data_IF_524879176801
#
_entry.id   IF_524879176801
#
_cell.length_a   1.000
_cell.length_b   1.000
_cell.length_c   1.000
_cell.angle_alpha   90.00
_cell.angle_beta   90.00
_cell.angle_gamma   90.00
#
_symmetry.space_group_name_H-M   'P 1'
#
loop_
_entity.id
_entity.type
_entity.pdbx_description
1 polymer ?
#
# COMPACT_ATOMS: atom_id res chain seq x y z
N UNK A 1 -11.58 -5.68 -25.43
CA UNK A 1 -10.88 -6.77 -24.76
C UNK A 1 -11.75 -6.05 -23.50
N UNK A 2 -11.78 -7.00 -22.05
CA UNK A 2 -12.35 -6.97 -21.08
C UNK A 2 -11.55 -6.35 -20.07
N UNK A 3 -10.67 -6.99 -20.44
CA UNK A 3 -9.64 -6.44 -18.86
C UNK A 3 -9.82 -6.90 -18.36
N UNK A 4 -9.72 -8.56 -17.35
CA UNK A 4 -10.68 -8.85 -16.72
C UNK A 4 -9.08 -9.99 -15.55
N UNK A 5 -9.41 -9.90 -14.66
CA UNK A 5 -8.60 -10.71 -13.96
C UNK A 5 -9.16 -11.75 -12.54
N UNK A 6 -8.64 -12.00 -11.91
CA UNK A 6 -9.36 -12.51 -10.69
C UNK A 6 -7.94 -13.16 -9.74
N UNK A 7 -7.85 -11.93 -8.38
CA UNK A 7 -7.02 -12.05 -7.36
C UNK A 7 -7.68 -12.81 -6.24
N UNK A 8 -6.67 -13.76 -5.73
CA UNK A 8 -6.61 -14.86 -4.52
C UNK A 8 -5.72 -14.77 -4.06
N UNK A 9 -5.79 -15.55 -3.25
CA UNK A 9 -4.33 -15.46 -2.34
C UNK A 9 -4.01 -17.56 -2.25
N UNK A 10 -2.85 -17.63 -1.37
CA UNK A 10 -2.87 -18.93 -2.08
C UNK A 10 -2.95 -20.31 -1.49
N UNK A 11 -4.07 -19.79 -0.43
CA UNK A 11 -5.44 -20.94 0.14
C UNK A 11 -6.25 -21.06 -0.78
N UNK A 12 -6.26 -20.30 -2.12
CA UNK A 12 -7.44 -20.14 -2.75
C UNK A 12 -9.12 -20.42 -2.20
N UNK A 13 -9.36 -19.85 -1.55
CA UNK A 13 -10.41 -19.74 -0.65
C UNK A 13 -12.06 -18.71 -1.06
N UNK A 14 -11.06 -17.62 -1.37
CA UNK A 14 -11.36 -16.51 -1.77
C UNK A 14 -11.31 -15.70 -3.27
N UNK A 15 -12.00 -15.30 -3.82
CA UNK A 15 -11.59 -15.00 -5.20
C UNK A 15 -12.26 -13.23 -5.34
N UNK A 16 -11.38 -12.27 -5.81
CA UNK A 16 -11.96 -11.00 -6.27
C UNK A 16 -11.71 -10.76 -7.80
N UNK A 17 -13.08 -10.65 -8.99
CA UNK A 17 -12.85 -10.90 -9.91
C UNK A 17 -12.93 -8.81 -10.16
N UNK A 18 -12.28 -8.88 -11.43
CA UNK A 18 -12.00 -6.94 -12.08
C UNK A 18 -12.70 -7.57 -12.98
N UNK A 19 -13.45 -6.40 -13.55
CA UNK A 19 -13.66 -5.80 -14.99
C UNK A 19 -13.80 -4.36 -15.13
N UNK A 20 -13.51 -3.47 -15.55
CA UNK A 20 -11.96 -3.57 -15.84
C UNK A 20 -10.89 -2.94 -15.17
N UNK A 21 -9.81 -3.23 -15.76
CA UNK A 21 -8.26 -2.88 -14.81
C UNK A 21 -7.99 -3.85 -14.29
N UNK A 22 -7.62 -5.26 -14.90
CA UNK A 22 -7.32 -6.88 -14.36
C UNK A 22 -5.77 -6.90 -14.95
N UNK A 23 -5.28 -5.75 -15.71
CA UNK A 23 -4.13 -5.47 -15.95
C UNK A 23 -3.10 -5.66 -15.13
N UNK A 24 -2.02 -6.09 -15.15
CA UNK A 24 -1.08 -6.44 -13.38
C UNK A 24 -0.36 -4.91 -13.18
N UNK A 25 -0.31 -4.67 -13.98
CA UNK A 25 -0.01 -2.54 -13.24
C UNK A 25 -1.00 -2.00 -12.89
N UNK A 26 -2.47 -2.03 -12.98
CA UNK A 26 -3.50 -1.74 -12.03
C UNK A 26 -3.65 -2.78 -10.94
N UNK A 27 -3.09 -4.27 -11.08
CA UNK A 27 -3.57 -5.26 -9.68
C UNK A 27 -2.25 -4.83 -8.54
N UNK A 28 -1.25 -4.82 -9.21
CA UNK A 28 -0.14 -4.17 -8.35
C UNK A 28 -0.21 -2.89 -7.55
N UNK A 29 -1.01 -1.69 -7.87
CA UNK A 29 -1.07 -0.64 -7.99
C UNK A 29 -2.26 -0.45 -6.81
N UNK A 30 -2.99 -1.53 -6.98
CA UNK A 30 -4.30 -1.59 -6.22
C UNK A 30 -3.89 -2.32 -4.50
N UNK A 31 -2.94 -3.49 -5.40
CA UNK A 31 -2.22 -4.14 -3.74
C UNK A 31 -1.24 -3.32 -2.62
N UNK A 32 -0.59 -2.42 -3.61
CA UNK A 32 0.31 -1.80 -3.43
C UNK A 32 -0.06 0.10 -2.76
N UNK A 33 -1.40 -0.16 -2.75
CA UNK A 33 -2.24 1.17 -2.10
C UNK A 33 -2.37 0.97 -0.68
N UNK A 34 -3.29 -0.82 -1.29
CA UNK A 34 -3.66 -1.38 0.74
C UNK A 34 -2.23 -1.44 1.10
N UNK A 35 -1.05 -1.42 1.08
CA UNK A 35 -0.20 -2.04 1.80
C UNK A 35 0.35 -0.54 2.30
N UNK A 36 0.75 0.64 1.67
CA UNK A 36 0.92 1.93 2.06
C UNK A 36 -0.43 1.98 2.96
N UNK A 37 -1.47 2.49 2.72
CA UNK A 37 -2.78 2.40 3.91
C UNK A 37 -2.83 1.31 5.16
N UNK A 38 -1.83 0.94 5.25
CA UNK A 38 -1.25 -0.10 6.61
C UNK A 38 -2.89 -1.39 6.88
N UNK A 39 -3.25 -1.48 5.59
CA UNK A 39 -4.17 -2.56 5.99
C UNK A 39 -3.93 -3.80 6.43
N UNK A 40 -4.45 -4.77 7.04
CA UNK A 40 -4.29 -5.98 6.73
C UNK A 40 -4.53 -6.75 5.91
N UNK A 41 -3.37 -7.40 5.17
CA UNK A 41 -3.64 -8.27 4.24
C UNK A 41 -4.63 -9.42 3.84
N UNK A 42 -5.33 -9.84 2.67
CA UNK A 42 -6.32 -10.61 2.77
C UNK A 42 -5.97 -12.53 3.00
N UNK A 43 -4.64 -12.72 3.35
CA UNK A 43 -3.91 -13.74 3.48
C UNK A 43 -4.07 -14.21 5.05
N UNK A 44 -4.37 -12.88 5.73
CA UNK A 44 -4.54 -12.89 7.43
C UNK A 44 -6.24 -12.91 7.75
N UNK A 45 -6.88 -12.17 7.38
CA UNK A 45 -8.22 -12.16 7.71
C UNK A 45 -9.60 -11.29 6.50
N UNK A 46 -10.30 -11.94 6.96
CA UNK A 46 -11.48 -11.23 6.29
C UNK A 46 -11.50 -9.62 6.16
N UNK A 47 -10.78 -8.82 6.78
CA UNK A 47 -10.54 -7.36 6.59
C UNK A 47 -9.64 -7.02 5.49
N UNK A 48 -8.70 -7.42 5.36
CA UNK A 48 -8.07 -7.45 4.10
C UNK A 48 -8.37 -7.50 2.78
N UNK A 49 -9.57 -8.37 2.46
CA UNK A 49 -10.64 -8.85 1.29
C UNK A 49 -10.99 -7.55 1.42
N UNK A 50 -12.40 -6.65 2.59
CA UNK A 50 -12.85 -5.88 2.94
C UNK A 50 -12.16 -4.78 1.72
N UNK A 51 -11.10 -4.30 2.97
CA UNK A 51 -10.46 -3.13 2.33
C UNK A 51 -10.21 -2.97 0.78
N UNK A 52 -9.28 -4.59 -0.05
CA UNK A 52 -9.33 -4.53 -1.29
C UNK A 52 -10.18 -4.41 -2.22
N UNK A 53 -11.86 -5.11 -1.74
CA UNK A 53 -12.93 -4.53 -2.83
C UNK A 53 -12.97 -2.99 -2.31
N UNK A 54 -13.04 -2.26 -1.80
CA UNK A 54 -13.33 -1.05 -0.99
C UNK A 54 -12.39 -0.28 -1.92
N UNK A 55 -10.76 -0.07 -1.82
CA UNK A 55 -10.26 0.69 -2.48
C UNK A 55 -10.85 0.58 -3.96
N UNK A 56 -10.48 -0.94 -4.67
CA UNK A 56 -10.83 -1.23 -6.13
C UNK A 56 -12.53 -0.72 -6.15
N UNK A 57 -13.53 -0.79 -5.60
CA UNK A 57 -14.97 -0.64 -5.73
C UNK A 57 -15.22 1.28 -5.99
N UNK A 58 -14.19 1.93 -5.14
CA UNK A 58 -13.64 3.27 -5.20
C UNK A 58 -13.62 4.35 -6.63
N UNK A 59 -12.12 3.45 -6.53
CA UNK A 59 -11.68 3.53 -8.09
C UNK A 59 -12.28 3.71 -9.59
N UNK A 60 -13.06 2.18 -9.53
CA UNK A 60 -14.43 1.93 -10.97
C UNK A 60 -15.41 2.84 -10.30
N UNK A 61 -15.93 2.95 -9.14
CA UNK A 61 -17.07 4.04 -8.74
C UNK A 61 -18.37 2.60 -9.18
N UNK A 62 -19.53 3.36 -8.75
CA UNK A 62 -21.10 3.03 -8.89
C UNK A 62 -21.85 2.60 -10.14
N UNK A 63 -20.88 1.74 -10.81
CA UNK A 63 -21.52 1.33 -11.97
C UNK A 63 -22.19 -0.36 -11.71
N UNK A 64 -21.41 -0.98 -10.84
CA UNK A 64 -21.87 -1.83 -10.46
C UNK A 64 -21.44 -3.39 -11.39
N UNK A 65 -20.96 -3.40 -12.15
CA UNK A 65 -20.21 -4.29 -13.14
C UNK A 65 -18.26 -4.84 -13.19
N UNK A 66 -18.41 -3.98 -12.32
CA UNK A 66 -16.70 -4.19 -12.30
C UNK A 66 -15.59 -4.91 -11.27
N UNK A 67 -16.71 -5.34 -9.97
CA UNK A 67 -15.84 -6.08 -8.81
C UNK A 67 -16.90 -7.12 -8.43
N UNK A 68 -16.22 -7.94 -8.57
CA UNK A 68 -17.18 -9.39 -7.84
C UNK A 68 -16.36 -10.27 -6.85
N UNK A 69 -17.33 -10.48 -5.39
CA UNK A 69 -16.63 -11.77 -4.70
C UNK A 69 -17.11 -13.21 -5.30
N UNK A 70 -16.28 -14.33 -5.04
CA UNK A 70 -16.82 -15.36 -4.59
C UNK A 70 -15.81 -16.50 -3.90
N UNK A 71 -17.01 -17.45 -3.73
CA UNK A 71 -16.06 -18.44 -3.28
C UNK A 71 -14.73 -19.02 -4.57
N UNK A 72 -13.84 -19.04 -4.12
CA UNK A 72 -12.42 -19.67 -5.12
C UNK A 72 -13.16 -21.14 -5.50
N UNK A 73 -12.91 -21.59 -6.56
CA UNK A 73 -13.63 -23.11 -6.60
C UNK A 73 -12.33 -23.49 -7.31
N UNK A 74 -12.22 -23.30 -8.87
CA UNK A 74 -10.71 -23.80 -9.45
C UNK A 74 -10.93 -22.86 -10.67
N UNK A 75 -9.19 -22.93 -10.71
CA UNK A 75 -8.39 -21.97 -11.83
C UNK A 75 -9.50 -21.77 -12.70
N UNK A 76 -10.19 -23.13 -13.85
CA UNK A 76 -10.77 -22.56 -14.98
C UNK A 76 -12.23 -21.93 -14.74
N UNK A 77 -12.73 -22.67 -13.44
CA UNK A 77 -13.98 -22.30 -13.15
C UNK A 77 -14.74 -20.83 -12.91
N UNK A 78 -13.49 -20.20 -11.80
CA UNK A 78 -13.07 -18.53 -11.92
C UNK A 78 -13.34 -17.86 -12.98
N UNK A 79 -13.53 -18.38 -14.23
CA UNK A 79 -13.20 -17.74 -15.68
C UNK A 79 -12.63 -16.41 -15.41
N UNK A 80 -11.03 -15.95 -14.99
CA UNK A 80 -9.96 -14.96 -14.95
C UNK A 80 -10.36 -13.97 -16.03
N UNK A 81 -10.95 -14.01 -17.34
CA UNK A 81 -10.69 -13.68 -18.56
C UNK A 81 -9.34 -13.32 -19.03
N UNK A 82 -9.31 -12.33 -19.47
CA UNK A 82 -8.18 -12.13 -20.41
C UNK A 82 -6.43 -11.84 -19.64
N UNK A 83 -6.59 -11.53 -18.15
CA UNK A 83 -5.31 -11.13 -17.53
C UNK A 83 -5.20 -12.29 -16.34
N UNK A 84 -5.70 -13.77 -16.43
CA UNK A 84 -5.64 -14.67 -15.57
C UNK A 84 -6.02 -14.51 -14.04
N UNK A 85 -5.63 -15.39 -13.49
CA UNK A 85 -5.78 -15.83 -11.94
C UNK A 85 -3.87 -14.75 -11.30
N UNK A 86 -4.22 -13.44 -10.49
CA UNK A 86 -3.02 -13.49 -9.35
C UNK A 86 -3.53 -14.25 -8.26
N UNK A 87 -2.03 -14.55 -7.51
CA UNK A 87 -2.15 -15.43 -6.14
C UNK A 87 -1.23 -14.37 -5.40
N UNK A 88 -1.96 -13.79 -4.35
CA UNK A 88 -0.84 -13.07 -4.05
C UNK A 88 -0.75 -13.19 -2.36
N UNK A 89 0.10 -13.14 -1.80
CA UNK A 89 0.74 -13.07 -0.38
C UNK A 89 1.13 -11.69 0.46
N UNK A 90 1.02 -11.52 1.26
CA UNK A 90 0.23 -9.90 1.58
C UNK A 90 -0.39 -9.55 0.95
N UNK A 91 0.44 -8.23 0.23
CA UNK A 91 0.27 -7.30 -0.97
C UNK A 91 1.23 -7.23 -1.92
N UNK A 92 1.73 -8.30 -2.13
CA UNK A 92 2.43 -8.81 -3.20
C UNK A 92 2.07 -9.83 -4.18
N UNK A 93 2.06 -10.02 -5.50
CA UNK A 93 1.45 -10.99 -6.48
C UNK A 93 3.52 -12.23 -6.18
N UNK A 94 2.71 -13.03 -5.76
CA UNK A 94 3.35 -14.22 -5.93
C UNK A 94 3.33 -15.09 -7.09
N UNK A 95 2.45 -15.62 -7.74
CA UNK A 95 2.14 -16.76 -8.64
C UNK A 95 1.05 -16.25 -9.40
N UNK A 96 0.99 -16.58 -10.58
CA UNK A 96 -0.16 -16.43 -11.46
C UNK A 96 -1.08 -17.52 -12.37
N UNK A 97 -1.53 -17.94 -12.55
CA UNK A 97 -2.60 -18.60 -13.29
C UNK A 97 -3.04 -18.16 -14.85
N UNK A 98 -2.16 -18.17 -16.00
CA UNK A 98 -1.97 -17.77 -17.32
C UNK A 98 -3.55 -18.06 -17.64
N UNK A 99 -4.21 -17.39 -18.65
CA UNK A 99 -5.46 -17.26 -18.95
C UNK A 99 -5.30 -18.30 -20.23
N UNK A 100 -4.16 -17.96 -21.40
CA UNK A 100 -3.98 -18.99 -22.55
C UNK A 100 -2.51 -18.66 -22.81
N UNK A 101 -2.31 -19.47 -24.02
CA UNK A 101 -0.35 -19.56 -24.27
C UNK A 101 -0.57 -18.96 -25.79
N UNK A 102 0.32 -18.34 -26.48
CA UNK A 102 0.85 -17.58 -25.83
C UNK A 102 0.15 -16.06 -25.11
N UNK A 103 0.60 -15.57 -24.09
CA UNK A 103 -0.17 -14.66 -23.44
C UNK A 103 1.06 -13.24 -23.23
N UNK A 104 0.61 -11.93 -23.77
CA UNK A 104 0.98 -10.68 -23.49
C UNK A 104 0.23 -9.98 -22.39
N UNK A 105 1.33 -9.49 -21.38
CA UNK A 105 1.00 -8.81 -20.39
C UNK A 105 0.80 -7.62 -20.74
N UNK A 106 -0.34 -6.98 -19.93
CA UNK A 106 -0.49 -5.65 -19.52
C UNK A 106 0.32 -4.84 -18.82
N UNK A 107 0.85 -4.08 -19.37
CA UNK A 107 1.93 -3.00 -18.63
C UNK A 107 1.95 -1.98 -18.93
N UNK A 108 0.81 -1.61 -19.13
CA UNK A 108 1.26 0.29 -19.89
C UNK A 108 1.07 1.55 -19.12
N UNK A 109 0.27 1.11 -18.13
CA UNK A 109 0.56 2.38 -16.73
C UNK A 109 2.10 2.51 -15.74
N UNK A 110 2.63 3.27 -15.49
CA UNK A 110 3.61 3.17 -14.75
C UNK A 110 3.10 3.46 -13.01
N UNK A 111 3.26 2.63 -12.18
CA UNK A 111 2.82 2.29 -10.98
C UNK A 111 2.56 3.86 -9.97
N UNK A 112 3.59 4.81 -10.17
CA UNK A 112 3.28 6.14 -9.76
C UNK A 112 1.93 6.64 -10.07
N UNK A 113 1.72 7.05 -11.53
CA UNK A 113 0.81 7.43 -11.93
C UNK A 113 -0.85 6.67 -11.46
N UNK A 114 -1.13 5.38 -11.65
CA UNK A 114 -1.91 4.21 -11.03
C UNK A 114 -2.02 4.86 -9.58
N UNK A 115 -0.48 5.07 -8.79
CA UNK A 115 -1.15 4.78 -7.35
C UNK A 115 -1.67 6.14 -6.83
N UNK A 116 -1.59 7.71 -7.74
CA UNK A 116 -2.20 9.23 -7.91
C UNK A 116 -3.73 8.82 -8.48
N UNK A 117 -4.41 8.44 -9.16
CA UNK A 117 -5.63 7.71 -9.90
C UNK A 117 -6.43 7.20 -8.76
N UNK A 118 -5.75 6.17 -8.48
CA UNK A 118 -6.35 5.48 -6.62
C UNK A 118 -6.41 6.08 -5.76
N UNK A 119 -5.66 6.87 -5.64
CA UNK A 119 -5.46 8.34 -4.33
C UNK A 119 -6.93 9.18 -5.19
N UNK A 120 -7.07 9.54 -5.88
CA UNK A 120 -8.12 10.63 -6.26
C UNK A 120 -9.24 9.82 -6.00
N UNK A 121 -9.56 8.84 -6.37
CA UNK A 121 -10.80 8.06 -6.14
C UNK A 121 -11.33 7.45 -5.07
N UNK A 122 -10.17 7.94 -4.04
CA UNK A 122 -10.70 7.67 -2.49
C UNK A 122 -11.62 8.48 -1.77
N UNK A 123 -11.91 8.31 -0.68
CA UNK A 123 -13.02 9.61 0.08
C UNK A 123 -11.71 10.70 0.76
N UNK A 124 -11.79 11.79 0.51
CA UNK A 124 -10.92 12.62 0.98
C UNK A 124 -9.92 12.70 2.56
N UNK A 125 -10.49 11.55 3.55
CA UNK A 125 -10.16 11.37 4.83
C UNK A 125 -9.22 10.21 4.67
N UNK A 126 -9.26 9.45 3.65
CA UNK A 126 -8.41 7.94 3.39
C UNK A 126 -7.37 8.05 2.41
N UNK A 127 -7.52 9.75 1.73
CA UNK A 127 -5.89 9.27 0.45
C UNK A 127 -4.74 9.60 1.12
N UNK A 128 -3.74 9.38 0.69
CA UNK A 128 -2.28 9.16 1.37
C UNK A 128 -1.87 10.52 0.86
N UNK A 129 -2.28 11.78 -0.51
CA UNK A 129 -2.30 12.80 -1.14
C UNK A 129 -0.48 12.89 -0.72
N UNK A 130 0.00 13.87 -0.52
CA UNK A 130 1.34 14.29 -0.51
C UNK A 130 2.66 13.16 -0.85
N UNK A 131 2.13 12.03 0.42
CA UNK A 131 2.92 11.15 0.52
C UNK A 131 3.56 10.36 -0.56
N UNK A 132 2.34 10.50 -1.64
CA UNK A 132 2.49 9.35 -3.21
C UNK A 132 3.42 9.82 -4.04
N UNK A 133 3.57 11.10 -4.38
CA UNK A 133 5.19 11.84 -5.09
C UNK A 133 6.09 12.09 -3.88
N UNK A 134 6.36 12.36 -2.62
CA UNK A 134 7.65 12.04 -1.71
C UNK A 134 8.73 11.07 -2.17
N UNK A 135 9.59 12.28 -2.33
CA UNK A 135 11.47 11.47 -2.00
C UNK A 135 11.58 10.38 -1.21
N UNK A 136 11.12 8.55 -1.79
CA UNK A 136 11.45 7.89 -0.53
C UNK A 136 13.38 8.16 -0.42
N UNK A 137 13.66 8.04 0.55
CA UNK A 137 15.01 8.00 0.83
C UNK A 137 15.48 6.85 2.38
N UNK A 138 16.39 6.10 2.57
CA UNK A 138 17.02 5.21 3.53
C UNK A 138 16.97 5.87 4.84
N UNK A 139 16.20 5.66 5.57
CA UNK A 139 16.04 6.14 6.91
C UNK A 139 17.38 6.30 7.82
N UNK A 140 18.34 5.79 7.34
CA UNK A 140 19.68 6.36 7.86
C UNK A 140 20.27 7.47 7.67
N UNK A 141 19.51 7.85 6.02
CA UNK A 141 20.25 9.42 6.08
C UNK A 141 19.29 10.35 5.59
N UNK A 142 18.03 10.46 7.09
CA UNK A 142 17.18 11.34 7.45
C UNK A 142 18.32 11.97 8.33
N UNK A 143 18.30 13.49 8.68
CA UNK A 143 19.33 14.49 9.40
C UNK A 143 18.21 15.06 10.41
N UNK A 144 18.49 15.99 11.20
CA UNK A 144 17.92 16.59 11.87
C UNK A 144 17.20 17.95 11.74
N UNK A 145 16.39 18.31 11.36
CA UNK A 145 15.58 19.62 10.67
C UNK A 145 15.04 18.80 9.16
N UNK A 146 15.02 17.75 8.63
CA UNK A 146 14.37 16.96 8.00
C UNK A 146 12.83 16.90 8.36
N UNK A 147 11.91 16.99 7.45
CA UNK A 147 10.95 16.22 7.62
C UNK A 147 10.09 15.26 6.96
N UNK A 148 9.77 14.47 7.70
CA UNK A 148 9.60 12.96 7.13
C UNK A 148 7.53 12.31 7.24
N UNK A 149 7.16 11.70 6.67
CA UNK A 149 5.93 10.94 6.38
C UNK A 149 6.62 9.96 7.44
N UNK A 150 5.32 9.98 8.50
CA UNK A 150 5.15 8.63 9.28
C UNK A 150 3.92 8.50 9.68
N UNK A 151 3.32 7.02 9.43
CA UNK A 151 2.23 6.37 9.53
C UNK A 151 1.57 6.47 11.11
N UNK A 152 0.36 7.11 10.85
CA UNK A 152 -0.82 7.48 12.06
C UNK A 152 -1.37 5.83 11.85
N UNK A 153 -1.98 5.56 13.37
CA UNK A 153 -2.71 4.78 13.64
C UNK A 153 -4.35 4.25 12.60
N UNK A 154 -4.44 5.16 11.68
CA UNK A 154 -5.72 5.41 10.93
C UNK A 154 -5.30 4.90 9.51
N UNK A 155 -3.51 4.57 9.23
CA UNK A 155 -3.03 4.46 7.99
C UNK A 155 -2.82 6.09 6.93
N UNK A 156 -3.18 7.13 7.73
CA UNK A 156 -2.95 8.42 7.24
C UNK A 156 -1.22 8.29 7.10
N UNK A 157 -0.35 9.37 6.25
CA UNK A 157 1.17 9.65 6.64
C UNK A 157 0.95 11.20 7.03
N UNK A 158 1.17 11.82 8.25
CA UNK A 158 1.59 12.84 8.25
C UNK A 158 2.95 13.34 8.76
N UNK A 159 3.04 14.59 8.14
CA UNK A 159 4.77 15.10 8.50
C UNK A 159 5.12 15.65 9.74
N UNK A 160 6.18 15.03 10.10
CA UNK A 160 6.74 15.25 11.59
C UNK A 160 8.15 16.10 11.43
N UNK A 161 8.66 16.65 11.68
CA UNK A 161 9.83 17.35 12.14
C UNK A 161 11.26 16.39 12.38
N UNK A 162 12.39 15.68 11.77
CA UNK A 162 13.05 14.60 12.66
C UNK A 162 13.70 15.59 13.66
N UNK A 163 13.38 15.18 15.00
CA UNK A 163 14.07 15.89 16.08
C UNK A 163 14.84 15.04 17.02
N UNK A 164 16.20 14.49 16.31
CA UNK A 164 17.21 13.44 17.15
C UNK A 164 17.22 11.88 16.21
N UNK A 165 18.52 11.93 16.62
CA UNK A 165 18.72 10.25 16.25
C UNK A 165 19.30 10.11 17.99
N UNK A 166 18.89 8.52 18.16
CA UNK A 166 19.05 7.75 19.44
C UNK A 166 20.29 7.61 19.46
N UNK A 167 20.43 7.66 21.03
CA UNK A 167 22.26 7.70 21.70
C UNK A 167 22.55 6.45 22.25
N UNK A 168 21.48 5.48 21.67
CA UNK A 168 21.97 3.95 22.53
C UNK A 168 21.46 3.66 23.55
N UNK A 169 20.37 4.00 24.26
CA UNK A 169 19.09 4.15 25.36
C UNK A 169 18.07 3.10 24.91
N UNK A 170 17.91 2.24 25.74
CA UNK A 170 17.23 1.43 25.16
C UNK A 170 15.68 1.62 25.93
N UNK A 171 14.42 2.09 24.59
CA UNK A 171 13.29 2.51 25.13
C UNK A 171 12.42 1.56 24.73
N UNK A 172 11.42 0.90 25.70
CA UNK A 172 10.60 -0.28 25.41
C UNK A 172 10.80 -1.01 25.06
N UNK A 173 12.22 -1.63 24.77
CA UNK A 173 13.02 -2.93 24.29
C UNK A 173 13.71 -2.50 23.07
N UNK A 174 13.32 -1.33 22.21
CA UNK A 174 14.73 -0.80 21.16
C UNK A 174 15.12 0.01 21.82
N UNK A 175 16.59 -0.72 21.19
CA UNK A 175 17.77 -0.13 20.87
C UNK A 175 18.01 1.12 19.98
N UNK A 176 18.19 2.61 20.29
CA UNK A 176 18.16 3.77 19.90
C UNK A 176 19.29 4.29 19.15
N UNK A 177 20.46 2.99 19.33
CA UNK A 177 21.64 3.64 18.30
C UNK A 177 21.87 3.92 16.88
N UNK A 178 21.53 4.99 16.89
CA UNK A 178 21.60 5.76 15.63
C UNK A 178 20.30 5.80 14.65
N UNK A 179 19.13 5.86 15.12
CA UNK A 179 17.66 5.55 15.24
C UNK A 179 17.54 6.77 14.88
N UNK A 180 16.91 7.44 13.99
CA UNK A 180 16.33 8.75 13.98
C UNK A 180 14.66 8.88 14.60
N UNK A 181 14.57 9.62 15.52
CA UNK A 181 13.24 10.13 16.15
C UNK A 181 12.27 11.29 15.45
N UNK A 182 10.95 11.32 15.65
CA UNK A 182 10.75 12.56 15.35
C UNK A 182 9.74 13.31 16.28
N UNK A 183 9.28 14.44 16.20
CA UNK A 183 8.37 15.32 17.24
C UNK A 183 7.29 15.05 16.75
N UNK A 184 6.99 13.69 17.13
CA UNK A 184 5.32 12.85 16.88
C UNK A 184 4.35 13.17 18.19
N UNK A 185 4.99 12.38 19.31
CA UNK A 185 4.32 12.52 20.54
C UNK A 185 5.28 12.97 21.71
N UNK A 186 4.64 13.26 22.43
CA UNK A 186 5.36 14.00 24.11
C UNK A 186 6.62 15.15 23.92
N UNK A 187 6.01 15.63 23.29
CA UNK A 187 6.68 17.49 22.32
C UNK A 187 8.11 16.94 22.46
N UNK A 188 8.57 18.06 23.29
CA UNK A 188 10.15 18.26 23.59
C UNK A 188 10.63 17.21 24.46
N UNK A 189 10.22 16.10 24.52
CA UNK A 189 10.31 14.72 25.54
C UNK A 189 10.27 13.38 24.45
N UNK A 190 10.32 13.78 23.44
CA UNK A 190 9.83 13.30 22.41
C UNK A 190 10.74 11.67 21.96
N UNK A 191 11.83 11.76 22.40
CA UNK A 191 12.96 10.98 22.34
C UNK A 191 12.38 9.69 23.54
N UNK A 192 11.33 10.11 24.46
CA UNK A 192 11.20 8.52 25.32
C UNK A 192 9.87 7.89 25.11
N UNK A 193 8.99 8.50 23.39
CA UNK A 193 8.51 7.29 23.41
C UNK A 193 9.07 6.75 21.94
N UNK A 194 8.98 5.45 21.93
CA UNK A 194 9.25 4.42 20.98
C UNK A 194 8.60 4.48 19.62
N UNK A 195 7.58 5.16 19.83
CA UNK A 195 6.72 5.24 18.46
C UNK A 195 7.09 6.50 17.56
N UNK A 196 8.02 7.56 18.25
CA UNK A 196 8.99 8.25 17.72
C UNK A 196 9.57 8.24 16.61
N UNK A 197 10.10 7.09 16.93
CA UNK A 197 11.54 6.27 16.36
C UNK A 197 11.47 5.76 15.00
N UNK A 198 11.76 5.95 14.22
CA UNK A 198 11.45 5.42 12.42
C UNK A 198 12.43 4.41 12.41
N UNK A 199 11.53 3.25 12.19
CA UNK A 199 12.04 1.81 12.38
C UNK A 199 12.12 1.30 10.80
N UNK A 200 11.26 1.61 9.78
CA UNK A 200 11.40 0.94 8.72
C UNK A 200 12.84 1.24 7.85
N UNK A 201 12.89 0.51 7.18
CA UNK A 201 14.66 0.65 6.32
C UNK A 201 14.26 2.49 5.52
N UNK A 202 13.50 2.93 4.94
CA UNK A 202 12.97 3.87 4.17
C UNK A 202 11.97 4.81 4.49
N UNK A 203 11.91 5.76 4.42
CA UNK A 203 10.97 7.02 4.67
C UNK A 203 10.82 7.76 3.20
N UNK A 204 9.70 8.46 3.21
CA UNK A 204 9.38 9.22 2.57
C UNK A 204 9.65 10.91 3.32
N UNK A 205 10.17 11.82 2.38
CA UNK A 205 11.28 12.85 2.88
C UNK A 205 9.97 14.25 2.38
N UNK A 206 9.54 15.10 2.95
CA UNK A 206 8.92 16.19 2.33
C UNK A 206 9.64 17.27 1.63
N UNK A 207 9.41 17.63 0.74
CA UNK A 207 9.98 18.76 0.11
C UNK A 207 10.42 19.68 1.06
N UNK A 208 12.16 20.35 0.63
CA UNK A 208 12.70 20.97 1.13
C UNK A 208 11.96 22.43 0.37
N UNK A 209 11.26 23.30 1.14
CA UNK A 209 10.25 24.42 0.75
C UNK A 209 8.94 24.31 0.80
N UNK A 210 8.14 23.12 0.95
CA UNK A 210 6.89 22.80 0.55
C UNK A 210 5.94 23.77 1.98
N UNK A 211 6.72 24.33 3.03
CA UNK A 211 6.43 24.41 4.19
C UNK A 211 6.40 26.02 3.69
N UNK A 212 4.78 26.74 3.51
CA UNK A 212 4.69 27.67 3.61
C UNK A 212 3.17 28.34 4.30
#
# INVERSE_FOLDING_TARGET
MGNRAVITTEARDLGVYLHWNGGRDSVEAFLKYCDLRGFRPPDSDEYGWARLCQVIANFMGASGLSVGISRYTTDKQMDPGDNGVYVVRGWEIVDRVYPYAPFEEENEYPLDAMLLEIDAAQPADQQLGDFLPAEEVPTASVEIGDVVYVQQIGGRYEPYPVAGIGDGRVVNGLDTTGVPYVRMHNGDECADNVNNYLRTPTVRRVPKGACA
#
